data_IF_869485036815
#
_entry.id   IF_869485036815
#
_cell.length_a   1.000
_cell.length_b   1.000
_cell.length_c   1.000
_cell.angle_alpha   90.00
_cell.angle_beta   90.00
_cell.angle_gamma   90.00
#
_symmetry.space_group_name_H-M   'P 1'
#
loop_
_entity.id
_entity.type
_entity.pdbx_description
1 polymer ?
#
# COMPACT_ATOMS: atom_id res chain seq x y z
N UNK A 1 9.54 8.03 -9.35
CA UNK A 1 10.19 6.74 -8.14
C UNK A 1 10.81 6.18 -9.05
N UNK A 2 11.87 6.49 -8.54
CA UNK A 2 13.13 5.53 -8.85
C UNK A 2 13.42 3.94 -7.90
N UNK A 3 13.00 3.98 -6.97
CA UNK A 3 13.60 2.84 -6.24
C UNK A 3 12.65 1.26 -6.71
N UNK A 4 10.78 1.13 -6.77
CA UNK A 4 10.50 0.33 -7.79
C UNK A 4 10.97 -0.30 -9.15
N UNK A 5 11.30 0.88 -9.41
CA UNK A 5 11.82 0.64 -11.11
C UNK A 5 12.57 0.11 -11.24
N UNK A 6 13.82 0.33 -10.19
CA UNK A 6 15.11 -0.17 -10.96
C UNK A 6 15.02 -1.69 -9.73
N UNK A 7 14.16 -2.08 -8.67
CA UNK A 7 13.82 -3.20 -8.64
C UNK A 7 13.10 -4.19 -9.03
N UNK A 8 11.96 -3.96 -10.11
CA UNK A 8 11.82 -4.37 -11.06
C UNK A 8 12.63 -4.81 -11.94
N UNK A 9 13.40 -3.78 -12.72
CA UNK A 9 14.59 -4.09 -13.68
C UNK A 9 15.68 -4.74 -13.06
N UNK A 10 16.03 -5.39 -11.83
CA UNK A 10 17.06 -6.33 -11.51
C UNK A 10 16.66 -8.12 -11.36
N UNK A 11 15.77 -7.94 -11.84
CA UNK A 11 15.46 -9.86 -11.84
C UNK A 11 14.20 -9.36 -13.52
N UNK A 12 14.87 -9.48 -14.11
CA UNK A 12 13.88 -9.28 -15.59
C UNK A 12 12.64 -10.87 -16.34
N UNK A 13 13.26 -11.60 -15.29
CA UNK A 13 13.12 -12.87 -15.63
C UNK A 13 11.48 -13.01 -14.32
N UNK A 14 11.41 -12.31 -13.84
CA UNK A 14 10.71 -12.17 -12.60
C UNK A 14 9.11 -11.51 -12.61
N UNK A 15 8.08 -12.25 -12.29
CA UNK A 15 6.92 -11.79 -12.85
C UNK A 15 6.33 -10.50 -12.20
N UNK A 16 7.03 -10.54 -10.47
CA UNK A 16 6.93 -9.84 -9.18
C UNK A 16 7.55 -8.61 -9.36
N UNK A 17 6.55 -7.50 -9.12
CA UNK A 17 7.36 -5.90 -9.02
C UNK A 17 8.13 -6.10 -8.00
N UNK A 18 8.30 -6.70 -6.70
CA UNK A 18 9.19 -6.78 -5.98
C UNK A 18 9.35 -8.89 -5.45
N UNK A 19 10.38 -8.70 -5.26
CA UNK A 19 10.88 -10.06 -5.45
C UNK A 19 12.10 -10.21 -4.12
N UNK A 20 12.27 -11.82 -3.79
CA UNK A 20 13.42 -12.25 -2.98
C UNK A 20 14.65 -11.80 -3.55
N UNK A 21 15.40 -12.12 -3.36
CA UNK A 21 17.18 -11.94 -4.00
C UNK A 21 17.09 -12.81 -4.61
N UNK A 22 16.37 -13.75 -4.78
CA UNK A 22 16.16 -15.15 -5.12
C UNK A 22 15.31 -15.37 -6.41
N UNK A 23 14.56 -13.77 -6.59
CA UNK A 23 14.07 -14.14 -7.55
C UNK A 23 12.26 -14.68 -7.41
N UNK A 24 11.89 -14.75 -6.12
CA UNK A 24 10.66 -15.42 -5.56
C UNK A 24 9.49 -14.76 -4.97
N UNK A 25 8.49 -14.60 -5.11
CA UNK A 25 7.54 -13.98 -4.48
C UNK A 25 7.78 -13.66 -3.34
N UNK A 26 7.52 -12.19 -2.59
CA UNK A 26 7.95 -12.12 -0.98
C UNK A 26 6.61 -12.89 -0.25
N UNK A 27 6.98 -13.73 0.74
CA UNK A 27 5.64 -14.25 2.13
C UNK A 27 5.89 -13.47 3.05
N UNK A 28 4.89 -13.04 3.65
CA UNK A 28 4.53 -12.16 5.09
C UNK A 28 5.62 -12.18 5.96
N UNK A 29 5.86 -13.01 6.05
CA UNK A 29 7.12 -13.73 7.28
C UNK A 29 8.33 -13.07 6.55
N UNK A 30 8.49 -13.38 5.50
CA UNK A 30 10.03 -13.02 4.59
C UNK A 30 10.04 -11.37 5.29
N UNK A 31 9.07 -10.61 4.16
CA UNK A 31 9.24 -9.42 4.32
C UNK A 31 9.34 -8.56 5.57
N UNK A 32 8.52 -9.31 6.73
CA UNK A 32 8.23 -8.66 8.28
C UNK A 32 9.67 -9.09 8.71
N UNK A 33 10.45 -9.94 9.04
CA UNK A 33 11.58 -10.43 9.60
C UNK A 33 12.32 -10.36 8.87
N UNK A 34 12.99 -10.00 7.56
CA UNK A 34 14.10 -9.61 7.09
C UNK A 34 14.16 -7.87 6.99
N UNK A 35 13.21 -7.26 6.30
CA UNK A 35 13.02 -6.04 6.02
C UNK A 35 12.37 -5.12 6.91
N UNK A 36 11.53 -5.49 7.16
CA UNK A 36 10.73 -4.48 8.03
C UNK A 36 10.74 -4.15 9.86
N UNK A 37 10.99 -5.62 10.46
CA UNK A 37 11.32 -5.14 11.51
C UNK A 37 13.22 -4.52 11.62
N UNK A 38 14.05 -5.09 10.89
CA UNK A 38 15.37 -4.33 11.12
C UNK A 38 15.43 -2.64 10.62
N UNK A 39 14.65 -2.76 9.49
CA UNK A 39 14.04 -0.95 9.60
C UNK A 39 13.85 -0.07 10.75
N UNK A 40 12.83 -0.98 11.52
CA UNK A 40 12.18 -0.30 12.34
C UNK A 40 12.66 -0.10 14.04
N UNK A 41 13.98 -1.47 14.09
CA UNK A 41 14.76 -1.34 14.75
C UNK A 41 16.27 -0.06 14.58
N UNK A 42 16.44 0.00 13.89
CA UNK A 42 17.13 0.86 12.65
C UNK A 42 17.13 2.58 13.11
N UNK A 43 15.49 2.48 12.53
CA UNK A 43 14.76 3.92 13.03
C UNK A 43 14.28 3.98 14.70
N UNK A 44 14.36 3.24 15.57
CA UNK A 44 14.09 3.28 17.32
C UNK A 44 12.48 3.57 17.31
N UNK A 45 11.91 2.58 16.23
CA UNK A 45 10.23 2.69 16.18
C UNK A 45 9.54 1.43 16.44
N UNK A 46 8.65 1.67 17.35
CA UNK A 46 8.12 -0.05 17.63
C UNK A 46 6.49 -0.22 17.42
N UNK A 47 6.57 -0.11 15.74
CA UNK A 47 5.19 -0.54 14.96
C UNK A 47 5.51 -1.59 14.05
N UNK A 48 4.12 -1.76 13.58
CA UNK A 48 4.04 -3.01 12.87
C UNK A 48 3.64 -2.24 11.47
N UNK A 49 3.51 -3.27 10.31
CA UNK A 49 2.78 -2.89 8.41
C UNK A 49 1.27 -2.20 8.98
N UNK A 50 1.08 -2.47 9.74
CA UNK A 50 -0.48 -2.53 10.09
C UNK A 50 -1.11 -0.61 10.08
N UNK A 51 0.72 -0.14 11.11
CA UNK A 51 0.19 0.79 11.70
C UNK A 51 0.28 1.77 11.00
N UNK A 52 1.38 1.53 9.61
CA UNK A 52 1.27 2.36 8.45
C UNK A 52 0.05 2.52 7.39
N UNK A 53 -1.03 1.24 7.23
CA UNK A 53 -1.99 1.51 6.38
C UNK A 53 -2.82 2.38 7.75
N UNK A 54 -3.11 2.23 8.95
CA UNK A 54 -3.63 3.17 9.62
C UNK A 54 -3.72 4.89 9.48
N UNK A 55 -1.75 4.95 9.32
CA UNK A 55 -1.44 6.31 9.17
C UNK A 55 -2.02 6.93 7.91
N UNK A 56 -1.87 5.95 7.10
CA UNK A 56 -2.36 6.38 5.51
C UNK A 56 -3.97 6.98 5.82
N UNK A 57 -4.69 5.81 6.36
CA UNK A 57 -6.28 6.45 6.33
C UNK A 57 -6.56 7.30 7.20
N UNK A 58 -5.63 7.66 7.85
CA UNK A 58 -6.23 9.33 8.98
C UNK A 58 -5.31 10.44 7.74
N UNK A 59 -4.33 10.64 7.58
CA UNK A 59 -3.70 11.27 6.57
C UNK A 59 -4.68 11.94 5.63
N UNK A 60 -5.49 10.41 4.66
CA UNK A 60 -6.03 10.55 3.85
C UNK A 60 -7.87 11.97 4.45
N UNK A 61 -7.84 11.16 5.43
CA UNK A 61 -9.24 12.11 6.11
C UNK A 61 -8.60 12.88 6.62
N UNK A 62 -7.38 13.36 7.02
CA UNK A 62 -7.14 14.98 7.34
C UNK A 62 -7.51 15.87 6.40
N UNK A 63 -7.08 15.16 5.18
CA UNK A 63 -6.82 15.67 3.68
C UNK A 63 -8.14 16.15 3.10
N UNK A 64 -9.34 15.68 4.18
CA UNK A 64 -10.70 15.55 3.51
C UNK A 64 -10.69 14.81 2.08
N UNK A 65 -10.28 13.67 2.11
CA UNK A 65 -10.67 12.79 1.09
C UNK A 65 -12.15 12.14 1.26
N UNK A 66 -12.81 11.60 0.26
CA UNK A 66 -14.02 11.06 0.62
C UNK A 66 -14.03 9.78 0.99
N UNK A 67 -14.67 9.36 1.99
CA UNK A 67 -14.40 7.69 2.59
C UNK A 67 -14.61 6.68 1.98
N UNK A 68 -15.25 6.60 0.87
CA UNK A 68 -15.71 5.54 0.16
C UNK A 68 -14.55 5.72 -0.70
N UNK A 69 -13.59 6.60 -0.83
CA UNK A 69 -12.34 6.82 -1.97
C UNK A 69 -11.60 6.28 -0.61
N UNK A 70 -11.00 6.23 -0.02
CA UNK A 70 -10.03 6.08 1.43
C UNK A 70 -10.77 4.42 1.47
N UNK A 71 -11.85 4.19 1.54
CA UNK A 71 -12.22 2.41 1.88
C UNK A 71 -11.20 1.87 0.54
N UNK A 72 -12.07 2.22 -0.73
CA UNK A 72 -11.15 1.60 -2.16
C UNK A 72 -9.84 1.57 -2.16
N UNK A 73 -8.85 2.62 -1.57
CA UNK A 73 -7.47 3.28 -1.25
C UNK A 73 -7.33 1.94 -0.14
N UNK A 74 -8.34 1.56 1.04
CA UNK A 74 -7.27 0.60 1.59
C UNK A 74 -7.94 -0.66 1.52
N UNK A 75 -8.44 -1.02 0.55
CA UNK A 75 -9.21 -2.29 -0.19
C UNK A 75 -10.39 -2.93 1.15
N UNK A 76 -10.90 -1.93 1.73
CA UNK A 76 -12.08 -2.42 2.88
C UNK A 76 -13.30 -3.23 2.44
N UNK A 77 -13.50 -3.98 1.87
CA UNK A 77 -14.44 -4.62 0.74
C UNK A 77 -15.99 -4.48 1.46
N UNK A 78 -15.60 -4.80 3.16
CA UNK A 78 -16.97 -4.78 3.85
C UNK A 78 -18.04 -3.83 3.92
N UNK A 79 -16.87 -2.46 4.05
CA UNK A 79 -17.97 -1.27 4.36
C UNK A 79 -18.48 -0.54 3.21
N UNK A 80 -18.41 -0.85 2.03
CA UNK A 80 -19.05 0.00 0.64
C UNK A 80 -20.69 -1.31 0.72
N UNK A 81 -21.35 0.39 1.65
CA UNK A 81 -22.78 0.19 0.88
C UNK A 81 -23.25 -0.46 -0.53
N UNK A 82 -24.44 -0.89 -0.70
CA UNK A 82 -25.03 -1.09 -2.02
C UNK A 82 -24.75 -0.15 -3.40
N UNK A 83 -25.40 0.91 -2.86
CA UNK A 83 -25.41 1.89 -3.31
C UNK A 83 -23.83 2.64 -3.65
N UNK A 84 -23.06 2.31 -2.52
CA UNK A 84 -21.75 2.86 -3.09
C UNK A 84 -20.89 1.91 -4.20
N UNK A 85 -21.43 0.57 -4.17
CA UNK A 85 -20.55 -0.32 -4.95
C UNK A 85 -21.25 0.07 -6.61
N UNK A 86 -22.69 0.13 -6.58
CA UNK A 86 -23.33 0.29 -7.97
C UNK A 86 -22.90 1.36 -8.12
N UNK A 87 -22.96 2.59 -7.53
CA UNK A 87 -22.88 4.02 -8.56
C UNK A 87 -21.29 4.25 -8.49
N UNK A 88 -20.45 3.98 -7.83
CA UNK A 88 -18.61 4.24 -7.68
C UNK A 88 -18.12 3.25 -8.85
N UNK A 89 -18.43 3.49 -9.88
CA UNK A 89 -17.06 3.44 -10.72
C UNK A 89 -15.99 4.58 -10.79
N UNK A 90 -14.91 4.49 -9.90
CA UNK A 90 -13.96 5.41 -9.50
C UNK A 90 -12.95 5.36 -10.43
N UNK A 91 -12.80 5.81 -11.29
CA UNK A 91 -11.81 6.55 -11.96
C UNK A 91 -10.31 6.05 -11.52
N UNK A 92 -9.26 5.20 -11.49
CA UNK A 92 -8.13 4.62 -11.53
C UNK A 92 -7.60 6.18 -11.29
N UNK A 93 -7.32 6.96 -12.09
CA UNK A 93 -7.00 9.06 -11.59
C UNK A 93 -7.84 9.44 -10.66
N UNK A 94 -8.87 8.84 -10.23
CA UNK A 94 -9.26 9.69 -8.78
C UNK A 94 -8.87 9.24 -7.34
N UNK A 95 -7.93 7.85 -7.74
CA UNK A 95 -7.93 6.51 -6.53
C UNK A 95 -6.23 7.55 -6.80
N UNK A 96 -5.40 7.65 -7.69
CA UNK A 96 -4.46 8.28 -7.98
C UNK A 96 -3.85 9.82 -7.05
N UNK A 97 -5.08 10.67 -7.91
CA UNK A 97 -5.11 11.83 -7.14
C UNK A 97 -5.74 12.48 -5.75
N UNK A 98 -6.43 11.45 -5.29
CA UNK A 98 -6.38 11.39 -3.63
C UNK A 98 -5.37 11.14 -3.38
N UNK A 99 -4.28 9.92 -3.62
CA UNK A 99 -2.95 9.52 -2.60
C UNK A 99 -1.91 10.51 -2.69
N UNK A 100 -2.18 11.30 -4.56
CA UNK A 100 -0.84 12.06 -4.12
C UNK A 100 -1.46 13.07 -3.33
N UNK A 101 -2.30 13.62 -2.78
CA UNK A 101 -2.40 14.92 -1.99
C UNK A 101 -2.06 14.45 0.15
N UNK A 102 -0.96 13.51 -0.25
CA UNK A 102 -0.65 13.31 1.18
C UNK A 102 0.83 12.86 0.60
#
# INVERSE_FOLDING_TARGET
MPYYKAWYESCPECEYLLHTEAGKHFEYRNYYDSYFKPLMEQLGINRTPHCCRHTCISMLAEAGINQTIIKKIAGHSGAMTLTEKVYTHFDIKELVDAINKI
#
